data_IF_671645395063
#
_entry.id   IF_671645395063
#
_cell.length_a   1.000
_cell.length_b   1.000
_cell.length_c   1.000
_cell.angle_alpha   90.00
_cell.angle_beta   90.00
_cell.angle_gamma   90.00
#
_symmetry.space_group_name_H-M   'P 1'
#
loop_
_entity.id
_entity.type
_entity.pdbx_description
1 polymer ?
#
# COMPACT_ATOMS: atom_id res chain seq x y z
N UNK A 1 -6.13 19.30 -4.98
CA UNK A 1 -5.58 20.18 -6.11
C UNK A 1 -5.60 18.77 -6.97
N UNK A 2 -5.60 17.25 -6.90
CA UNK A 2 -5.06 16.19 -7.85
C UNK A 2 -5.81 16.26 -9.31
N UNK A 3 -7.37 16.18 -8.30
CA UNK A 3 -9.30 15.64 -9.09
C UNK A 3 -9.32 17.05 -10.03
N UNK A 4 -9.55 18.04 -9.54
CA UNK A 4 -9.37 19.53 -10.75
C UNK A 4 -8.50 19.30 -11.92
N UNK A 5 -7.16 18.86 -11.79
CA UNK A 5 -6.48 18.58 -12.54
C UNK A 5 -6.26 18.16 -14.14
N UNK A 6 -7.56 16.89 -13.82
CA UNK A 6 -7.95 15.54 -14.68
C UNK A 6 -8.83 16.70 -15.77
N UNK A 7 -9.79 17.87 -15.15
CA UNK A 7 -10.27 18.64 -16.37
C UNK A 7 -9.45 19.79 -16.76
N UNK A 8 -8.71 20.48 -16.26
CA UNK A 8 -8.12 21.27 -17.19
C UNK A 8 -6.94 20.67 -17.53
N UNK A 9 -6.46 19.39 -17.88
CA UNK A 9 -5.65 18.88 -18.87
C UNK A 9 -6.64 18.17 -19.87
N UNK A 10 -7.26 17.55 -20.00
CA UNK A 10 -8.37 16.77 -20.79
C UNK A 10 -8.39 17.28 -22.04
N UNK A 11 -8.54 16.86 -23.34
CA UNK A 11 -9.01 17.67 -24.63
C UNK A 11 -10.59 17.71 -24.69
N UNK A 12 -11.07 17.40 -24.52
CA UNK A 12 -12.23 17.14 -24.00
C UNK A 12 -12.70 16.94 -22.60
N UNK A 13 -14.34 17.56 -22.46
CA UNK A 13 -15.28 16.97 -21.55
C UNK A 13 -15.62 15.72 -21.11
N UNK A 14 -15.79 15.28 -22.53
CA UNK A 14 -16.12 13.43 -21.94
C UNK A 14 -14.85 12.97 -21.57
N UNK A 15 -13.65 13.10 -22.58
CA UNK A 15 -12.83 12.73 -21.52
C UNK A 15 -12.25 12.52 -20.45
N UNK A 16 -12.47 13.81 -19.66
CA UNK A 16 -12.60 14.11 -18.16
C UNK A 16 -13.07 13.56 -17.33
N UNK A 17 -14.34 13.37 -17.95
CA UNK A 17 -15.44 12.61 -17.39
C UNK A 17 -15.52 11.04 -17.29
N UNK A 18 -14.43 9.87 -18.51
CA UNK A 18 -14.51 9.49 -18.53
C UNK A 18 -12.93 8.86 -17.21
N UNK A 19 -11.94 9.54 -17.33
CA UNK A 19 -11.46 9.31 -16.29
C UNK A 19 -11.58 9.53 -14.95
N UNK A 20 -12.76 10.32 -14.67
CA UNK A 20 -13.68 10.55 -13.39
C UNK A 20 -14.31 9.16 -12.82
N UNK A 21 -14.69 9.00 -13.87
CA UNK A 21 -15.59 7.48 -13.64
C UNK A 21 -15.12 6.52 -13.64
N UNK A 22 -14.02 6.23 -14.29
CA UNK A 22 -12.69 4.83 -14.29
C UNK A 22 -12.42 5.02 -12.92
N UNK A 23 -12.15 6.30 -12.24
CA UNK A 23 -11.49 6.52 -11.10
C UNK A 23 -12.41 5.97 -9.73
N UNK A 24 -13.99 6.67 -10.37
CA UNK A 24 -15.04 5.97 -9.08
C UNK A 24 -15.40 4.98 -9.39
N UNK A 25 -15.56 4.26 -10.66
CA UNK A 25 -15.54 2.57 -10.58
C UNK A 25 -14.52 1.83 -9.69
N UNK A 26 -13.09 2.18 -9.73
CA UNK A 26 -12.30 1.42 -8.86
C UNK A 26 -12.21 1.79 -7.16
N UNK A 27 -13.32 2.74 -6.86
CA UNK A 27 -13.66 2.88 -5.30
C UNK A 27 -14.88 1.98 -5.26
N UNK A 28 -15.44 1.91 -5.77
CA UNK A 28 -16.28 0.67 -5.55
C UNK A 28 -16.05 -0.69 -5.60
N UNK A 29 -15.54 -1.13 -6.62
CA UNK A 29 -14.52 -1.99 -6.78
C UNK A 29 -13.53 -2.06 -7.18
N UNK A 30 -12.53 -2.21 -5.88
CA UNK A 30 -11.22 -2.06 -6.18
C UNK A 30 -9.94 -3.20 -6.40
N UNK A 31 -11.03 -4.31 -6.67
CA UNK A 31 -10.24 -6.04 -6.69
C UNK A 31 -10.59 -6.15 -8.93
N UNK A 32 -11.69 -5.49 -9.14
CA UNK A 32 -11.64 -5.28 -10.71
C UNK A 32 -11.44 -4.14 -11.36
N UNK A 33 -10.94 -3.44 -10.85
CA UNK A 33 -10.77 -2.09 -11.43
C UNK A 33 -9.41 -1.87 -11.44
N UNK A 34 -8.35 -2.82 -10.56
CA UNK A 34 -6.62 -2.16 -10.76
C UNK A 34 -5.96 -3.48 -10.93
N UNK A 35 -5.64 -4.17 -11.52
CA UNK A 35 -4.58 -5.60 -12.08
C UNK A 35 -3.35 -5.22 -10.82
N UNK A 36 -2.83 -4.13 -10.48
CA UNK A 36 -2.21 -3.81 -9.51
C UNK A 36 -2.50 -3.90 -8.35
N UNK A 37 -3.53 -3.85 -8.02
CA UNK A 37 -3.88 -3.29 -6.36
C UNK A 37 -4.27 -5.28 -6.00
N UNK A 38 -3.59 -6.01 -6.07
CA UNK A 38 -3.81 -7.66 -5.70
C UNK A 38 -3.99 -7.62 -4.14
N UNK A 39 -4.67 -8.80 -3.40
CA UNK A 39 -5.19 -8.64 -2.02
C UNK A 39 -4.21 -8.25 -1.08
N UNK A 40 -2.99 -8.76 -1.58
CA UNK A 40 -1.33 -8.40 -0.69
C UNK A 40 -1.13 -7.11 -1.08
N UNK A 41 -1.16 -6.34 -1.81
CA UNK A 41 -0.73 -4.93 -1.91
C UNK A 41 -2.14 -4.20 -1.02
N UNK A 42 -3.22 -4.98 -1.20
CA UNK A 42 -4.24 -3.90 0.29
C UNK A 42 -4.20 -4.37 1.28
N UNK A 43 -3.59 -5.57 2.04
CA UNK A 43 -3.47 -6.04 3.28
C UNK A 43 -2.07 -5.18 3.78
N UNK A 44 -1.18 -4.51 2.98
CA UNK A 44 -0.22 -4.14 3.25
C UNK A 44 -0.44 -2.44 3.58
N UNK A 45 -1.37 -2.17 2.37
CA UNK A 45 -2.25 -0.97 2.38
C UNK A 45 -2.93 -0.28 4.16
N UNK A 46 -3.86 -1.50 4.56
CA UNK A 46 -4.21 -1.74 5.55
C UNK A 46 -3.60 -1.42 6.70
N UNK A 47 -2.72 -2.51 6.95
CA UNK A 47 -1.70 -2.34 7.55
C UNK A 47 -0.82 -1.25 8.13
N UNK A 48 -0.40 -0.34 6.86
CA UNK A 48 0.55 0.51 6.96
C UNK A 48 -0.30 2.21 7.46
N UNK A 49 -1.59 1.91 6.78
CA UNK A 49 -3.09 2.57 7.20
C UNK A 49 -3.12 2.62 9.23
N UNK A 50 -3.33 1.50 9.61
CA UNK A 50 -3.56 0.76 11.04
C UNK A 50 -2.21 1.87 11.72
N UNK A 51 -1.01 1.26 11.10
CA UNK A 51 0.11 1.91 11.43
C UNK A 51 0.61 3.23 11.76
N UNK A 52 -0.29 3.97 11.18
CA UNK A 52 -0.24 5.48 10.88
C UNK A 52 -0.97 6.24 11.96
N UNK A 53 -2.02 5.18 12.83
CA UNK A 53 -2.52 5.96 14.11
C UNK A 53 -1.55 5.12 15.43
N UNK A 54 -0.47 4.54 15.14
CA UNK A 54 0.22 4.04 16.20
C UNK A 54 0.26 5.21 17.46
N UNK A 55 0.04 4.67 18.83
CA UNK A 55 0.56 5.75 20.06
C UNK A 55 1.98 5.95 20.04
N UNK A 56 1.96 7.33 20.43
CA UNK A 56 3.81 7.44 20.70
C UNK A 56 4.38 6.55 20.94
N UNK A 57 3.99 6.19 22.54
CA UNK A 57 4.35 5.42 23.65
C UNK A 57 4.42 3.72 23.05
N UNK A 58 3.91 3.59 22.49
CA UNK A 58 4.19 1.58 21.22
C UNK A 58 5.13 1.16 21.64
N UNK A 59 6.12 2.68 20.75
CA UNK A 59 7.37 2.09 20.11
C UNK A 59 8.58 1.81 21.71
N UNK A 60 8.29 2.62 22.46
CA UNK A 60 8.90 2.07 23.88
C UNK A 60 8.45 0.69 24.01
N UNK A 61 7.06 0.80 24.51
CA UNK A 61 7.00 -0.49 24.95
C UNK A 61 7.02 -1.82 24.41
N UNK A 62 6.77 -1.56 23.29
CA UNK A 62 7.62 -2.70 22.26
C UNK A 62 8.99 -2.93 22.24
N UNK A 63 9.53 -1.90 22.39
CA UNK A 63 10.90 -1.95 22.95
C UNK A 63 12.00 -2.65 23.96
N UNK A 64 10.34 -2.35 24.93
CA UNK A 64 11.27 -2.76 26.42
C UNK A 64 10.80 -4.23 26.62
N UNK A 65 9.28 -4.71 25.93
CA UNK A 65 8.53 -5.63 25.99
C UNK A 65 9.82 -6.98 25.25
N UNK A 66 10.31 -6.29 23.78
CA UNK A 66 11.41 -7.24 23.48
C UNK A 66 12.36 -7.30 24.02
N UNK A 67 13.00 -6.43 24.29
CA UNK A 67 14.16 -6.54 25.00
C UNK A 67 14.48 -7.64 26.41
N UNK A 68 13.07 -7.50 27.15
CA UNK A 68 12.77 -8.48 28.41
C UNK A 68 12.42 -9.88 27.93
N UNK A 69 12.13 -10.28 26.51
CA UNK A 69 11.65 -11.43 26.30
C UNK A 69 13.33 -12.47 25.85
N UNK A 70 13.23 -13.56 26.29
CA UNK A 70 14.37 -14.83 26.03
C UNK A 70 14.90 -14.93 24.10
N UNK A 71 16.12 -14.79 24.44
CA UNK A 71 16.68 -14.79 23.34
C UNK A 71 15.93 -15.51 22.18
N UNK A 72 15.37 -16.86 22.09
CA UNK A 72 14.79 -17.71 21.33
C UNK A 72 13.60 -16.85 21.24
N UNK A 73 12.49 -16.17 21.57
CA UNK A 73 12.05 -15.22 21.23
C UNK A 73 12.09 -14.30 20.04
N UNK A 74 12.98 -13.72 20.75
CA UNK A 74 13.48 -13.01 20.13
C UNK A 74 13.72 -12.98 18.39
N UNK A 75 14.57 -14.30 18.37
CA UNK A 75 14.75 -14.75 17.45
C UNK A 75 13.90 -14.82 16.59
N UNK A 76 12.89 -15.61 17.01
CA UNK A 76 11.59 -15.97 16.41
C UNK A 76 10.91 -15.07 15.77
N UNK A 77 10.77 -13.65 16.92
CA UNK A 77 9.95 -12.51 16.24
C UNK A 77 10.24 -11.93 15.24
N UNK A 78 11.94 -11.72 15.37
CA UNK A 78 12.98 -11.71 13.97
C UNK A 78 13.33 -11.84 12.70
N UNK A 79 12.70 -13.82 12.67
CA UNK A 79 12.18 -14.54 11.62
C UNK A 79 11.27 -14.28 10.60
N UNK A 80 10.04 -13.86 11.95
CA UNK A 80 8.53 -13.85 11.50
C UNK A 80 8.59 -12.30 10.51
N UNK A 81 9.58 -11.68 11.56
CA UNK A 81 9.09 -10.47 10.54
C UNK A 81 10.22 -10.34 9.42
N UNK A 82 10.99 -10.65 9.35
CA UNK A 82 11.85 -11.52 8.01
C UNK A 82 11.28 -11.96 6.99
N UNK A 83 10.87 -13.17 7.36
CA UNK A 83 9.52 -13.66 6.57
C UNK A 83 8.62 -12.92 6.05
N UNK A 84 7.87 -12.37 6.46
CA UNK A 84 6.68 -11.78 5.90
C UNK A 84 7.19 -9.95 5.18
N UNK A 85 8.62 -9.72 5.71
CA UNK A 85 9.24 -8.71 4.58
C UNK A 85 9.77 -9.42 2.82
N UNK A 86 9.53 -10.89 2.76
CA UNK A 86 10.15 -11.57 1.83
C UNK A 86 9.02 -12.16 1.29
N UNK A 87 8.33 -12.24 1.95
CA UNK A 87 6.12 -12.30 1.26
C UNK A 87 6.16 -11.72 0.46
N UNK A 88 6.38 -10.21 1.00
CA UNK A 88 5.96 -8.79 -0.01
C UNK A 88 6.71 -8.62 -0.64
N UNK A 89 8.10 -8.69 -0.86
CA UNK A 89 9.39 -8.25 -1.79
C UNK A 89 8.49 -9.13 -2.85
N UNK A 90 8.55 -10.42 -3.02
CA UNK A 90 7.98 -11.10 -4.45
C UNK A 90 6.61 -10.34 -5.02
N UNK A 91 6.64 -8.86 -5.23
CA UNK A 91 5.71 -8.84 -6.45
C UNK A 91 7.08 -8.36 -7.46
N UNK A 92 6.93 -8.62 -8.45
CA UNK A 92 7.57 -8.39 -9.75
C UNK A 92 7.38 -6.91 -10.00
N UNK A 93 8.26 -5.84 -9.97
CA UNK A 93 8.09 -4.60 -10.89
C UNK A 93 7.53 -4.83 -11.68
N UNK A 94 6.08 -4.36 -12.29
CA UNK A 94 6.20 -4.27 -13.76
C UNK A 94 7.19 -2.94 -14.02
N UNK A 95 7.62 -3.23 -15.56
CA UNK A 95 8.54 -2.02 -16.26
C UNK A 95 7.63 -1.14 -16.80
N UNK A 96 8.44 0.43 -16.08
CA UNK A 96 7.41 1.53 -16.17
C UNK A 96 7.86 1.36 -18.13
N UNK A 97 6.50 2.14 -18.74
CA UNK A 97 6.58 2.29 -19.67
C UNK A 97 7.23 3.48 -19.85
N UNK A 98 8.90 4.01 -19.85
CA UNK A 98 9.18 5.46 -20.56
C UNK A 98 9.23 5.56 -22.10
N UNK A 99 8.63 4.42 -22.75
CA UNK A 99 9.14 4.38 -24.40
C UNK A 99 7.84 4.47 -24.93
N UNK A 100 6.42 5.04 -24.19
CA UNK A 100 5.22 5.58 -25.06
C UNK A 100 4.70 6.51 -25.27
N UNK A 101 5.48 7.44 -25.30
CA UNK A 101 4.96 9.46 -25.78
C UNK A 101 5.10 9.08 -26.62
#
# INVERSE_FOLDING_TARGET
MCFAWIFFRAKTLSGALAVAAHAGRAVLDPLAASPNLTPRVCLVLAVAALAHFTPRDWRERVRVQFASCPASLQGLALAAFAYGLHFVATQKSEPFVYGQF
#
